data_IF_138652171224
#
_entry.id   IF_138652171224
#
_cell.length_a   1.000
_cell.length_b   1.000
_cell.length_c   1.000
_cell.angle_alpha   90.00
_cell.angle_beta   90.00
_cell.angle_gamma   90.00
#
_symmetry.space_group_name_H-M   'P 1'
#
loop_
_entity.id
_entity.type
_entity.pdbx_description
1 polymer ?
#
# COMPACT_ATOMS: atom_id res chain seq x y z
N UNK A 1 -23.02 48.66 17.04
CA UNK A 1 -22.66 47.65 17.64
C UNK A 1 -22.77 46.82 16.50
N UNK A 2 -21.16 46.14 16.18
CA UNK A 2 -21.05 45.17 15.02
C UNK A 2 -20.54 43.61 15.11
N UNK A 3 -21.45 42.96 15.21
CA UNK A 3 -20.87 41.37 15.03
C UNK A 3 -19.57 41.22 14.60
N UNK A 4 -18.94 40.78 15.34
CA UNK A 4 -17.32 40.09 14.97
C UNK A 4 -17.52 39.19 14.45
N UNK A 5 -17.18 38.80 12.35
CA UNK A 5 -16.93 37.95 11.43
C UNK A 5 -15.86 36.65 12.65
N UNK A 6 -16.40 35.54 13.07
CA UNK A 6 -15.46 34.23 13.46
C UNK A 6 -15.05 34.47 12.35
N UNK A 7 -13.53 34.38 11.79
CA UNK A 7 -12.54 33.89 11.16
C UNK A 7 -12.95 31.95 11.23
N UNK A 8 -13.21 31.50 10.70
CA UNK A 8 -13.22 30.44 10.42
C UNK A 8 -11.61 29.66 10.14
N UNK A 9 -10.84 29.79 11.50
CA UNK A 9 -9.43 28.87 11.39
C UNK A 9 -9.44 27.42 10.58
N UNK A 10 -9.08 27.56 9.29
CA UNK A 10 -9.14 26.25 8.67
C UNK A 10 -7.90 25.66 9.25
N UNK A 11 -7.78 24.42 9.93
CA UNK A 11 -6.95 24.04 10.61
C UNK A 11 -6.76 23.29 9.37
N UNK A 12 -5.57 22.89 8.90
CA UNK A 12 -4.58 22.39 7.75
C UNK A 12 -5.05 20.93 8.64
N UNK A 13 -5.67 20.11 7.79
CA UNK A 13 -5.32 18.73 8.27
C UNK A 13 -3.81 18.00 7.58
N UNK A 14 -3.49 17.97 8.79
CA UNK A 14 -2.34 17.19 8.79
C UNK A 14 -2.59 15.56 8.76
N UNK A 15 -2.64 15.78 7.50
CA UNK A 15 -2.41 14.03 7.17
C UNK A 15 -0.79 13.74 7.00
N UNK A 16 -0.52 13.43 8.09
CA UNK A 16 0.30 12.51 8.55
C UNK A 16 0.49 11.57 7.04
N UNK A 17 1.86 11.98 6.83
CA UNK A 17 1.92 10.88 5.15
C UNK A 17 2.09 9.29 5.34
N UNK A 18 0.93 8.68 5.24
CA UNK A 18 0.52 7.88 5.34
C UNK A 18 0.83 6.60 4.40
N UNK A 19 2.21 6.19 5.02
CA UNK A 19 2.74 5.22 4.18
C UNK A 19 3.02 5.07 3.13
N UNK A 20 4.54 4.91 3.01
CA UNK A 20 4.91 4.53 1.05
C UNK A 20 3.99 3.95 0.55
N UNK A 21 3.81 3.93 -0.59
CA UNK A 21 2.94 2.78 -1.57
C UNK A 21 4.04 1.50 -1.61
N UNK A 22 2.75 0.47 -1.26
CA UNK A 22 3.25 -0.73 -1.32
C UNK A 22 4.22 -1.06 -2.63
N UNK A 23 5.20 -1.38 -2.47
CA UNK A 23 6.38 -2.30 -4.01
C UNK A 23 5.52 -3.41 -4.12
N UNK A 24 5.95 -3.69 -4.94
CA UNK A 24 5.76 -5.29 -6.07
C UNK A 24 6.16 -6.35 -4.69
N UNK A 25 7.50 -6.25 -4.39
CA UNK A 25 7.90 -7.12 -3.53
C UNK A 25 7.23 -7.35 -2.11
N UNK A 26 6.78 -5.36 -1.58
CA UNK A 26 5.89 -6.13 -0.11
C UNK A 26 4.85 -7.14 -0.78
N UNK A 27 3.63 -6.16 -1.82
CA UNK A 27 2.38 -7.13 -2.08
C UNK A 27 2.92 -8.43 -2.44
N UNK A 28 3.89 -8.68 -3.08
CA UNK A 28 3.77 -10.32 -3.11
C UNK A 28 3.93 -11.04 -1.66
N UNK A 29 5.16 -10.62 -0.61
CA UNK A 29 5.22 -10.73 0.38
C UNK A 29 3.64 -11.21 1.01
N UNK A 30 2.66 -10.29 0.73
CA UNK A 30 1.40 -10.58 1.38
C UNK A 30 0.49 -11.58 0.83
N UNK A 31 0.74 -11.85 -0.60
CA UNK A 31 0.05 -12.99 -1.63
C UNK A 31 0.53 -14.25 -1.05
N UNK A 32 1.91 -14.12 -0.59
CA UNK A 32 2.13 -15.30 -0.47
C UNK A 32 2.16 -15.75 1.47
N UNK A 33 1.51 -15.09 1.91
CA UNK A 33 1.45 -15.22 3.55
C UNK A 33 -0.31 -15.48 3.06
N UNK A 34 -0.83 -14.92 2.08
CA UNK A 34 -2.31 -15.41 1.93
C UNK A 34 -2.20 -16.66 1.78
N UNK A 35 -1.21 -17.32 0.66
CA UNK A 35 -1.35 -18.31 0.16
C UNK A 35 -1.16 -19.56 1.37
N UNK A 36 -0.26 -19.13 2.45
CA UNK A 36 -0.19 -20.16 3.54
C UNK A 36 -1.57 -20.43 4.21
N UNK A 37 -2.27 -19.34 4.50
CA UNK A 37 -3.37 -19.01 5.65
C UNK A 37 -4.87 -19.31 4.75
N UNK A 38 -4.75 -18.99 3.81
CA UNK A 38 -6.22 -18.95 2.80
C UNK A 38 -6.75 -18.01 3.31
N UNK A 39 -7.10 -17.43 4.11
CA UNK A 39 -8.08 -16.74 5.10
C UNK A 39 -7.86 -14.61 4.42
N UNK A 40 -8.64 -14.53 3.70
CA UNK A 40 -8.08 -12.66 3.03
C UNK A 40 -8.44 -11.93 4.26
N UNK A 41 -9.64 -11.93 5.32
CA UNK A 41 -9.82 -11.16 6.53
C UNK A 41 -8.60 -11.45 7.28
N UNK A 42 -8.01 -12.25 7.40
CA UNK A 42 -6.94 -12.09 8.46
C UNK A 42 -5.59 -11.72 7.81
N UNK A 43 -5.14 -12.15 6.53
CA UNK A 43 -4.21 -11.31 5.79
C UNK A 43 -4.46 -9.87 5.52
N UNK A 44 -5.41 -9.08 5.59
CA UNK A 44 -6.03 -7.71 5.60
C UNK A 44 -5.64 -7.34 7.09
N UNK A 45 -6.10 -8.30 8.04
CA UNK A 45 -5.84 -7.45 9.44
C UNK A 45 -4.35 -7.25 9.24
N UNK A 46 -3.89 -8.72 9.33
CA UNK A 46 -2.00 -8.12 9.93
C UNK A 46 -1.52 -7.55 9.04
N UNK A 47 -1.77 -7.42 7.55
CA UNK A 47 -0.86 -5.93 7.08
C UNK A 47 -1.30 -4.97 6.92
N UNK A 48 -2.52 -4.72 7.99
CA UNK A 48 -3.18 -3.48 7.72
C UNK A 48 -3.88 -3.00 6.81
N UNK A 49 -4.40 -3.82 5.82
CA UNK A 49 -4.86 -3.62 4.23
C UNK A 49 -6.45 -3.82 4.15
N UNK A 50 -6.94 -3.25 3.30
CA UNK A 50 -8.25 -3.05 2.71
C UNK A 50 -8.51 -4.65 2.27
N UNK A 51 -9.63 -5.37 2.83
CA UNK A 51 -9.38 -6.99 1.90
C UNK A 51 -9.84 -7.27 0.79
N UNK A 52 -10.29 -5.90 -0.17
CA UNK A 52 -10.17 -6.01 -1.86
C UNK A 52 -8.42 -5.36 -2.02
N UNK A 53 -7.85 -5.00 -1.40
CA UNK A 53 -6.67 -4.78 -2.14
C UNK A 53 -6.46 -6.08 -2.01
N UNK A 54 -5.82 -6.96 -1.16
CA UNK A 54 -5.85 -8.74 -1.25
C UNK A 54 -6.10 -8.98 -2.54
N UNK A 55 -7.86 -9.20 -2.77
CA UNK A 55 -8.00 -9.56 -3.98
C UNK A 55 -7.77 -9.27 -4.98
N UNK A 56 -7.56 -7.74 -5.17
CA UNK A 56 -7.02 -6.92 -6.38
C UNK A 56 -5.49 -7.48 -6.53
N UNK A 57 -4.81 -8.05 -5.45
CA UNK A 57 -3.03 -7.78 -5.54
C UNK A 57 -3.10 -9.85 -6.05
N UNK A 58 -3.77 -10.30 -5.75
CA UNK A 58 -3.71 -11.83 -6.39
C UNK A 58 -4.03 -12.13 -7.27
N UNK A 59 -5.20 -11.21 -7.90
CA UNK A 59 -5.87 -11.11 -9.55
C UNK A 59 -4.18 -10.55 -10.55
N UNK A 60 -3.93 -9.80 -10.10
CA UNK A 60 -2.32 -9.30 -10.59
C UNK A 60 -1.03 -9.90 -10.14
N UNK A 61 -1.47 -10.95 -9.48
CA UNK A 61 -0.04 -11.83 -9.14
C UNK A 61 0.71 -11.82 -10.19
N UNK A 62 0.69 -12.19 -11.37
CA UNK A 62 2.02 -12.16 -12.25
C UNK A 62 2.58 -10.88 -12.77
N UNK A 63 1.71 -10.12 -13.25
CA UNK A 63 2.20 -8.22 -13.59
C UNK A 63 3.30 -8.09 -12.04
N UNK A 64 2.90 -8.10 -10.78
CA UNK A 64 3.26 -8.45 -9.72
C UNK A 64 4.98 -8.92 -9.25
N UNK A 65 5.11 -10.09 -10.08
CA UNK A 65 6.15 -10.86 -10.57
C UNK A 65 6.95 -10.42 -11.26
N UNK A 66 6.69 -10.07 -12.13
CA UNK A 66 7.40 -9.70 -13.89
C UNK A 66 7.97 -7.98 -12.98
N UNK A 67 7.10 -7.47 -12.49
CA UNK A 67 7.31 -5.93 -11.86
C UNK A 67 8.41 -5.86 -11.06
N UNK A 68 8.33 -7.35 -10.11
CA UNK A 68 9.44 -7.27 -8.99
C UNK A 68 11.00 -7.35 -9.68
N UNK A 69 10.84 -8.55 -10.65
CA UNK A 69 12.19 -9.05 -11.63
C UNK A 69 12.63 -7.89 -12.08
N UNK A 70 12.09 -7.02 -12.74
CA UNK A 70 12.12 -5.72 -13.74
C UNK A 70 13.13 -4.75 -12.50
N UNK A 71 12.12 -4.77 -11.34
CA UNK A 71 12.49 -4.07 -10.22
C UNK A 71 14.42 -4.57 -10.20
N UNK A 72 14.34 -5.80 -9.92
CA UNK A 72 15.52 -6.54 -9.42
C UNK A 72 16.90 -6.67 -10.34
N UNK A 73 16.42 -6.84 -11.77
CA UNK A 73 17.31 -6.41 -12.75
C UNK A 73 18.04 -4.85 -12.83
N UNK A 74 16.69 -3.89 -12.32
CA UNK A 74 17.53 -2.23 -12.39
C UNK A 74 18.09 -1.87 -11.83
N UNK A 75 18.36 -2.43 -10.22
CA UNK A 75 19.42 -2.16 -9.52
C UNK A 75 20.58 -3.23 -9.90
N UNK A 76 20.41 -4.10 -10.62
CA UNK A 76 21.62 -4.70 -10.72
C UNK A 76 22.61 -3.89 -11.43
N UNK A 77 21.95 -3.42 -12.74
CA UNK A 77 22.82 -2.32 -13.34
C UNK A 77 23.46 -1.12 -13.06
N UNK A 78 22.57 -0.77 -12.03
CA UNK A 78 22.61 0.65 -11.39
C UNK A 78 23.84 0.42 -10.08
N UNK A 79 24.35 -0.63 -9.77
CA UNK A 79 25.70 -0.94 -8.69
C UNK A 79 26.74 -1.71 -9.28
N UNK A 80 26.97 -1.69 -10.56
CA UNK A 80 28.45 -2.36 -11.53
C UNK A 80 28.73 -0.88 -11.88
#
# INVERSE_FOLDING_TARGET
MSPRKKSIVKRAHDTKKVHCSWSACEKLMVIYYFEHIQKVRETARRFDIEPKQVHDWLKKKQELLNAALYVLTLNRDRQA
#
